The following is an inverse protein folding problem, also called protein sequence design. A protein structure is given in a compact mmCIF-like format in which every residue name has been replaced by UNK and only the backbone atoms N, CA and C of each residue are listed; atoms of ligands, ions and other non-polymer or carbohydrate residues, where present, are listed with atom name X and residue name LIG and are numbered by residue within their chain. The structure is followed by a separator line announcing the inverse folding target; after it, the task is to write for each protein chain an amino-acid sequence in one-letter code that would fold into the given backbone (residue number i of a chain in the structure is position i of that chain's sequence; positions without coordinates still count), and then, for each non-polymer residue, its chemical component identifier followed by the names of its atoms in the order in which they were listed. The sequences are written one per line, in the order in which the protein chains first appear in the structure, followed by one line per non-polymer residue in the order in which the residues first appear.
data_IF_054897742786
#
_entry.id   IF_054897742786
#
_cell.length_a   1.000
_cell.length_b   1.000
_cell.length_c   1.000
_cell.angle_alpha   90.00
_cell.angle_beta   90.00
_cell.angle_gamma   90.00
#
_symmetry.space_group_name_H-M   'P 1'
#
loop_
_entity.id
_entity.type
_entity.pdbx_description
1 polymer ?
#
# COMPACT_ATOMS: atom_id res chain seq x y z
N UNK A 1 0.16 -22.66 2.92
CA UNK A 1 0.20 -21.39 3.67
C UNK A 1 1.46 -21.19 3.48
N UNK A 2 2.41 -21.37 2.12
CA UNK A 2 4.08 -21.02 2.52
C UNK A 2 4.48 -19.32 2.42
N UNK A 3 3.58 -18.71 2.05
CA UNK A 3 3.86 -17.15 1.57
C UNK A 3 3.85 -16.40 2.69
N UNK A 4 3.64 -17.03 3.70
CA UNK A 4 3.21 -16.27 5.28
C UNK A 4 4.93 -16.75 6.05
N UNK A 5 5.70 -17.77 4.94
CA UNK A 5 7.19 -17.74 6.18
C UNK A 5 8.29 -17.32 5.46
N UNK A 6 8.02 -16.85 4.24
CA UNK A 6 9.07 -17.08 2.97
C UNK A 6 9.54 -15.63 2.32
N UNK A 7 9.03 -14.38 3.23
CA UNK A 7 9.66 -12.93 2.52
C UNK A 7 9.54 -11.90 3.63
N UNK A 8 9.46 -12.25 4.88
CA UNK A 8 9.97 -11.67 6.03
C UNK A 8 10.23 -12.45 6.93
N UNK A 9 11.20 -12.90 8.26
CA UNK A 9 10.69 -13.57 9.29
C UNK A 9 10.40 -12.66 10.39
N UNK A 10 8.80 -13.06 10.37
CA UNK A 10 7.70 -12.41 11.33
C UNK A 10 8.43 -11.76 13.03
N UNK A 11 9.41 -13.10 13.38
CA UNK A 11 10.12 -12.04 14.50
C UNK A 11 10.84 -11.04 14.25
N UNK A 12 11.65 -11.09 13.22
CA UNK A 12 12.22 -9.49 13.39
C UNK A 12 11.62 -8.65 12.75
N UNK A 13 10.29 -8.55 12.32
CA UNK A 13 9.75 -7.61 11.80
C UNK A 13 8.83 -7.08 12.62
N UNK A 14 8.37 -8.01 13.91
CA UNK A 14 8.03 -7.61 15.43
C UNK A 14 9.12 -6.80 16.11
N UNK A 15 9.83 -7.32 16.02
CA UNK A 15 11.28 -6.41 16.99
C UNK A 15 11.74 -4.89 16.49
N UNK A 16 11.73 -5.50 15.41
CA UNK A 16 12.06 -4.01 14.30
C UNK A 16 10.74 -2.82 14.34
N UNK A 17 9.36 -3.41 14.63
CA UNK A 17 8.27 -2.44 14.89
C UNK A 17 8.39 -2.39 16.02
N UNK A 18 8.53 -2.63 16.94
CA UNK A 18 9.18 -2.63 18.43
C UNK A 18 9.38 -1.38 19.06
N UNK A 19 11.47 -1.39 18.19
CA UNK A 19 11.68 -1.07 18.58
C UNK A 19 12.20 0.56 17.67
N UNK A 20 10.84 0.95 16.87
CA UNK A 20 10.55 2.18 16.58
C UNK A 20 9.61 2.61 17.09
N UNK A 21 8.37 1.63 17.46
CA UNK A 21 7.45 2.14 18.57
C UNK A 21 7.88 2.97 20.05
N UNK A 22 8.72 2.01 20.46
CA UNK A 22 9.64 3.18 22.05
C UNK A 22 10.43 3.84 21.54
N UNK A 23 11.10 4.06 20.32
CA UNK A 23 11.42 5.45 19.73
C UNK A 23 10.66 6.29 19.80
N UNK A 24 9.33 6.56 19.44
CA UNK A 24 8.19 7.28 19.14
C UNK A 24 8.20 7.48 20.64
N UNK A 25 7.56 6.22 21.23
CA UNK A 25 7.14 7.04 22.89
C UNK A 25 8.52 7.68 23.62
N UNK A 26 9.79 7.46 23.48
CA UNK A 26 10.79 8.25 23.73
C UNK A 26 10.97 9.62 23.35
N UNK A 27 10.85 9.54 22.01
CA UNK A 27 10.80 11.37 21.34
C UNK A 27 9.37 12.02 21.94
N UNK A 28 8.47 11.39 21.95
CA UNK A 28 7.15 12.37 22.56
C UNK A 28 7.11 12.29 24.17
N UNK A 29 7.79 11.89 25.14
CA UNK A 29 8.37 11.94 25.97
C UNK A 29 9.16 12.93 26.46
N UNK A 30 10.14 13.04 25.84
CA UNK A 30 11.18 13.90 25.87
C UNK A 30 10.54 15.30 25.03
N UNK A 31 9.97 15.34 23.83
CA UNK A 31 9.39 16.65 23.20
C UNK A 31 8.09 17.18 24.79
N UNK A 32 7.32 16.42 25.57
CA UNK A 32 6.95 17.03 26.66
C UNK A 32 7.46 17.46 27.71
N UNK A 33 8.74 16.67 27.87
CA UNK A 33 9.61 17.09 28.90
C UNK A 33 11.06 18.43 28.48
N UNK A 34 10.81 18.51 27.50
CA UNK A 34 11.22 20.03 26.49
C UNK A 34 13.00 19.74 26.79
N UNK A 35 13.26 18.46 27.16
CA UNK A 35 14.83 17.96 27.24
C UNK A 35 15.50 18.37 25.71
N UNK A 36 16.19 19.47 25.42
CA UNK A 36 16.88 19.63 24.25
C UNK A 36 18.05 18.71 23.98
N UNK A 37 18.64 18.14 25.02
CA UNK A 37 19.97 17.30 24.91
C UNK A 37 19.33 15.74 24.36
N UNK A 38 18.15 15.56 25.12
CA UNK A 38 17.50 14.31 24.75
C UNK A 38 17.21 14.18 23.40
N UNK A 39 16.42 15.46 23.12
CA UNK A 39 15.93 15.41 21.66
C UNK A 39 17.33 15.43 20.53
N UNK A 40 18.51 15.96 20.88
CA UNK A 40 19.31 15.58 20.30
C UNK A 40 20.19 14.33 20.08
N UNK A 41 20.08 13.88 21.07
CA UNK A 41 20.71 12.24 21.28
C UNK A 41 19.14 11.45 20.18
N UNK A 42 18.10 11.37 20.59
CA UNK A 42 17.02 11.00 19.84
C UNK A 42 17.15 11.42 17.89
N UNK A 43 17.44 12.36 17.65
CA UNK A 43 17.54 13.03 16.64
C UNK A 43 19.00 12.01 15.98
N UNK A 44 19.95 12.03 16.44
CA UNK A 44 20.75 10.62 15.93
C UNK A 44 20.08 9.41 15.79
N UNK A 45 19.74 9.03 16.63
CA UNK A 45 19.18 7.56 16.90
C UNK A 45 17.96 7.89 15.36
N UNK A 46 17.37 8.25 14.61
CA UNK A 46 16.64 8.87 13.92
C UNK A 46 17.00 8.02 12.16
N UNK A 47 18.24 9.08 11.95
CA UNK A 47 18.55 8.05 10.76
C UNK A 47 18.68 6.68 11.26
N UNK A 48 18.89 6.05 12.12
CA UNK A 48 19.05 4.46 12.39
C UNK A 48 17.44 3.67 11.98
N UNK A 49 16.52 4.30 12.97
CA UNK A 49 15.38 4.38 12.85
C UNK A 49 14.69 4.35 11.30
N UNK A 50 14.80 5.35 10.51
CA UNK A 50 14.41 5.24 8.99
C UNK A 50 15.04 4.80 8.31
N UNK A 51 16.37 3.80 8.62
CA UNK A 51 17.16 2.95 7.94
C UNK A 51 16.05 1.49 8.01
N UNK A 52 15.70 1.57 9.26
CA UNK A 52 14.78 0.41 9.37
C UNK A 52 13.12 0.21 9.16
N UNK A 53 13.05 1.60 9.01
CA UNK A 53 11.85 1.30 8.34
C UNK A 53 12.08 1.10 6.37
N UNK A 54 12.82 1.84 6.24
CA UNK A 54 13.45 1.55 4.91
C UNK A 54 13.29 0.07 4.64
N UNK A 55 14.14 -0.75 5.51
CA UNK A 55 14.53 -2.12 4.92
C UNK A 55 12.95 -2.60 4.93
N UNK A 56 11.79 -2.38 6.22
CA UNK A 56 10.84 -2.75 6.40
C UNK A 56 9.84 -2.63 5.23
N UNK A 57 9.59 -1.08 4.51
CA UNK A 57 9.67 -0.77 3.10
C UNK A 57 9.79 -1.47 1.95
N UNK A 58 10.83 -1.90 1.88
CA UNK A 58 11.81 -2.53 0.92
C UNK A 58 11.28 -3.68 0.71
N UNK A 59 10.82 -4.36 1.89
CA UNK A 59 10.79 -5.89 1.59
C UNK A 59 9.06 -6.03 1.32
N UNK A 60 8.11 -5.09 1.30
CA UNK A 60 6.94 -4.70 1.39
C UNK A 60 5.91 -4.57 -0.22
N UNK A 61 7.64 -3.54 -0.63
CA UNK A 61 7.45 -2.85 -1.65
C UNK A 61 7.89 -4.16 -2.66
N UNK A 62 8.68 -5.01 -2.74
CA UNK A 62 9.34 -6.18 -4.02
C UNK A 62 8.11 -7.00 -3.90
N UNK A 63 7.53 -7.20 -2.68
CA UNK A 63 6.34 -8.03 -2.83
C UNK A 63 4.50 -7.31 -3.77
N UNK A 64 4.84 -5.86 -3.67
CA UNK A 64 3.90 -5.32 -4.20
C UNK A 64 4.04 -5.14 -5.96
N UNK A 65 5.15 -4.57 -5.83
CA UNK A 65 6.22 -4.75 -7.20
C UNK A 65 5.32 -6.31 -8.31
N UNK A 66 5.75 -7.24 -7.87
CA UNK A 66 5.42 -8.98 -7.74
C UNK A 66 3.96 -8.91 -8.36
N UNK A 67 2.81 -7.98 -7.70
CA UNK A 67 1.39 -7.70 -7.93
C UNK A 67 1.30 -6.43 -9.02
N UNK A 68 2.16 -5.59 -8.96
CA UNK A 68 1.49 -4.12 -9.79
C UNK A 68 2.03 -4.63 -11.01
N UNK A 69 3.23 -5.11 -11.39
CA UNK A 69 4.16 -5.38 -12.38
C UNK A 69 3.16 -5.76 -13.17
N UNK A 70 2.63 -7.39 -13.15
CA UNK A 70 1.67 -7.96 -14.48
C UNK A 70 0.28 -7.04 -14.45
N UNK A 71 -0.02 -6.12 -13.49
CA UNK A 71 -1.20 -5.59 -13.76
C UNK A 71 -0.85 -4.19 -14.20
N UNK A 72 0.27 -3.28 -14.15
CA UNK A 72 0.94 -3.08 -15.16
C UNK A 72 0.97 -2.60 -16.56
N UNK A 73 1.12 -4.34 -16.77
CA UNK A 73 1.37 -4.77 -18.33
C UNK A 73 -0.33 -4.75 -18.80
N UNK A 74 -0.61 -5.54 -17.80
CA UNK A 74 -1.99 -5.36 -18.14
C UNK A 74 -3.08 -4.40 -18.79
N UNK A 75 -2.71 -3.12 -17.71
CA UNK A 75 -3.26 -1.68 -18.22
C UNK A 75 -2.84 -1.43 -19.25
N UNK A 76 -1.23 -1.54 -19.63
CA UNK A 76 -0.77 -1.04 -20.67
C UNK A 76 -0.89 -1.62 -22.18
N UNK A 77 -1.43 -3.01 -22.00
CA UNK A 77 -1.94 -4.01 -23.47
C UNK A 77 -3.41 -3.28 -23.61
N UNK A 78 -4.49 -3.18 -21.91
CA UNK A 78 -5.67 -3.12 -22.29
C UNK A 78 -5.92 -1.64 -23.10
N UNK A 79 -5.17 -0.49 -22.12
CA UNK A 79 -5.46 0.82 -23.00
C UNK A 79 -4.59 1.34 -24.06
N UNK A 80 -3.64 0.26 -24.65
CA UNK A 80 -3.62 0.05 -26.48
C UNK A 80 -4.73 -0.35 -27.05
N UNK A 81 -5.26 -1.49 -26.68
CA UNK A 81 -6.18 -2.46 -27.38
C UNK A 81 -7.74 -1.34 -27.71
N UNK A 82 -8.33 -1.23 -26.28
CA UNK A 82 -9.13 -0.56 -25.79
C UNK A 82 -9.44 0.99 -26.41
N UNK A 83 -8.54 1.88 -26.25
CA UNK A 83 -8.36 3.14 -26.60
C UNK A 83 -10.05 3.73 -27.30
N UNK A 84 -10.39 2.68 -28.67
CA UNK A 84 -11.34 3.32 -29.06
C UNK A 84 -12.90 2.37 -29.05
N UNK A 85 -12.59 1.55 -27.98
CA UNK A 85 -13.65 0.52 -28.21
C UNK A 85 -14.56 0.56 -26.54
N UNK A 86 -15.87 0.67 -26.55
CA UNK A 86 -16.57 1.14 -25.45
C UNK A 86 -16.77 -0.22 -25.26
N UNK A 87 -15.94 -0.68 -23.61
CA UNK A 87 -16.14 -1.87 -23.31
C UNK A 87 -17.05 -2.21 -22.62
N UNK A 88 -17.74 -1.07 -22.12
CA UNK A 88 -19.00 -1.58 -20.84
C UNK A 88 -20.07 -0.74 -20.97
N UNK A 89 -21.07 -1.58 -20.90
CA UNK A 89 -22.65 -0.90 -20.99
C UNK A 89 -23.31 -0.73 -19.77
N UNK A 90 -23.31 0.12 -19.32
CA UNK A 90 -23.93 0.75 -17.72
C UNK A 90 -25.54 0.76 -18.07
N UNK A 91 -26.33 -0.12 -18.09
CA UNK A 91 -27.76 0.13 -17.92
C UNK A 91 -28.38 0.96 -16.87
N UNK A 92 -28.62 2.15 -17.67
CA UNK A 92 -29.33 3.75 -17.26
C UNK A 92 -28.20 4.32 -17.10
N UNK A 93 -27.27 4.58 -17.75
CA UNK A 93 -26.28 5.78 -17.89
C UNK A 93 -25.56 5.34 -19.54
N UNK A 94 -25.61 4.60 -20.04
CA UNK A 94 -25.64 4.23 -21.79
C UNK A 94 -23.55 4.38 -22.05
N UNK A 95 -23.53 4.96 -22.76
CA UNK A 95 -21.89 4.13 -23.63
C UNK A 95 -21.19 5.69 -22.98
N UNK A 96 -21.15 6.91 -23.09
CA UNK A 96 -20.92 8.07 -22.43
C UNK A 96 -21.16 8.13 -21.24
N UNK A 97 -20.15 8.07 -20.20
CA UNK A 97 -20.12 8.98 -18.83
C UNK A 97 -20.00 10.22 -18.71
N UNK A 98 -20.98 11.42 -18.86
CA UNK A 98 -21.00 12.87 -19.08
C UNK A 98 -20.30 13.32 -17.65
N UNK A 99 -18.71 12.48 -17.43
CA UNK A 99 -18.35 13.22 -16.48
C UNK A 99 -16.95 13.61 -17.13
N UNK A 100 -16.97 15.30 -16.76
CA UNK A 100 -15.89 15.89 -17.21
C UNK A 100 -14.46 15.98 -16.91
N UNK A 101 -14.31 15.08 -16.10
CA UNK A 101 -12.83 14.62 -15.46
C UNK A 101 -12.54 13.08 -15.97
N UNK A 102 -13.54 12.33 -15.98
CA UNK A 102 -13.57 10.48 -15.71
C UNK A 102 -14.22 9.92 -16.69
N UNK A 103 -14.50 10.92 -17.82
CA UNK A 103 -15.53 10.11 -18.65
C UNK A 103 -15.71 9.25 -19.35
N UNK A 104 -14.67 8.19 -18.98
CA UNK A 104 -13.96 7.07 -20.14
C UNK A 104 -14.92 5.84 -18.97
N UNK A 105 -15.66 4.95 -19.81
CA UNK A 105 -16.51 3.78 -19.48
C UNK A 105 -15.64 2.67 -18.86
N UNK A 106 -13.82 2.77 -19.06
CA UNK A 106 -12.75 2.41 -18.66
C UNK A 106 -12.80 2.02 -17.40
N UNK A 107 -12.73 3.52 -16.83
CA UNK A 107 -12.00 3.63 -15.55
C UNK A 107 -13.39 3.61 -14.57
N UNK A 108 -14.50 3.59 -14.63
CA UNK A 108 -15.39 2.92 -13.85
C UNK A 108 -15.65 1.82 -13.61
N UNK A 109 -15.34 0.64 -14.80
CA UNK A 109 -15.21 -0.88 -14.87
C UNK A 109 -13.98 -1.21 -14.12
N UNK A 110 -13.24 -0.39 -14.21
CA UNK A 110 -11.79 -0.82 -13.61
C UNK A 110 -12.22 -0.29 -12.30
N UNK A 111 -12.83 0.73 -11.51
CA UNK A 111 -13.22 1.03 -10.48
C UNK A 111 -14.00 -0.04 -9.71
N UNK A 112 -14.56 -0.74 -10.36
CA UNK A 112 -15.90 -1.15 -10.05
C UNK A 112 -14.47 -2.97 -9.60
N UNK A 113 -13.63 -3.21 -10.82
CA UNK A 113 -13.12 -4.34 -10.68
C UNK A 113 -12.07 -4.14 -10.01
N UNK A 114 -11.49 -2.79 -8.90
CA UNK A 114 -10.79 -2.73 -8.15
C UNK A 114 -11.03 -2.81 -6.76
N UNK A 115 -12.53 -2.49 -6.76
CA UNK A 115 -13.13 -2.82 -5.31
C UNK A 115 -13.13 -4.28 -5.27
N UNK A 116 -13.83 -4.96 -5.90
CA UNK A 116 -13.59 -6.43 -6.39
C UNK A 116 -12.52 -7.11 -5.72
N UNK A 117 -11.36 -6.71 -6.62
CA UNK A 117 -10.12 -6.90 -6.45
C UNK A 117 -9.56 -7.12 -5.02
N UNK A 118 -10.34 -5.92 -4.59
CA UNK A 118 -9.39 -4.97 -3.15
C UNK A 118 -9.84 -5.75 -1.89
N UNK A 119 -11.26 -6.08 -1.76
CA UNK A 119 -12.56 -7.37 -0.84
C UNK A 119 -11.79 -8.53 -1.27
N UNK A 120 -11.09 -9.17 -2.62
CA UNK A 120 -10.28 -10.26 -2.79
C UNK A 120 -9.15 -10.48 -1.94
N UNK A 121 -8.35 -9.76 -1.96
CA UNK A 121 -7.37 -9.11 -1.70
C UNK A 121 -7.20 -8.93 -0.28
N UNK A 122 -8.44 -8.53 0.51
CA UNK A 122 -8.47 -8.60 1.69
C UNK A 122 -8.76 -9.96 2.70
N UNK A 123 -9.53 -10.73 1.81
CA UNK A 123 -9.89 -12.16 2.20
C UNK A 123 -8.39 -12.40 1.89
N UNK A 124 -7.68 -12.97 1.06
CA UNK A 124 -6.94 -13.65 0.18
C UNK A 124 -5.43 -13.34 1.68
N UNK A 125 -5.04 -12.15 1.92
CA UNK A 125 -4.38 -11.36 2.89
C UNK A 125 -4.15 -12.08 4.21
N UNK A 126 -5.59 -11.79 4.96
CA UNK A 126 -6.07 -12.35 5.88
C UNK A 126 -5.90 -11.01 6.90
N UNK A 127 -5.96 -9.93 6.29
CA UNK A 127 -6.02 -8.77 6.86
C UNK A 127 -7.11 -8.30 7.64
N UNK A 128 -8.33 -8.82 7.58
CA UNK A 128 -9.23 -8.71 8.78
C UNK A 128 -9.03 -9.76 9.05
N UNK A 129 -8.29 -9.75 10.81
CA UNK A 129 -9.15 -9.98 11.82
C UNK A 129 -9.75 -8.95 11.86
N UNK A 130 -11.16 -9.39 11.60
CA UNK A 130 -12.33 -8.42 11.72
C UNK A 130 -12.69 -8.80 13.84
N UNK A 131 -11.79 -8.02 14.54
CA UNK A 131 -12.10 -8.04 15.46
C UNK A 131 -12.50 -6.39 15.96
#
# INVERSE_FOLDING_TARGET
SLANRLSADPEKLRSWKKEISEYYQQLREAQKSGDKKQIEKLMKRQQYILQLNNKILWQSTKVTLVFIIPLMIAWSFLGGVYRDVNIAYFPGIGWELPIPLFGGSLFWWYMLCSLFFSTLFSHVFGLTSVE
#
